data_IF_742657468913
#
_entry.id   IF_742657468913
#
_cell.length_a   1.000
_cell.length_b   1.000
_cell.length_c   1.000
_cell.angle_alpha   90.00
_cell.angle_beta   90.00
_cell.angle_gamma   90.00
#
_symmetry.space_group_name_H-M   'P 1'
#
loop_
_entity.id
_entity.type
_entity.pdbx_description
1 polymer ?
#
# COMPACT_ATOMS: atom_id res chain seq x y z
N UNK A 1 -31.14 17.67 -11.08
CA UNK A 1 -29.31 17.11 -11.05
C UNK A 1 -28.08 18.54 -11.42
N UNK A 2 -27.67 18.76 -10.10
CA UNK A 2 -26.23 18.86 -10.54
C UNK A 2 -25.25 18.45 -9.33
N UNK A 3 -24.42 17.53 -10.13
CA UNK A 3 -23.19 16.85 -8.81
C UNK A 3 -21.94 17.91 -8.84
N UNK A 4 -21.95 18.63 -8.24
CA UNK A 4 -20.96 19.66 -7.81
C UNK A 4 -19.52 18.68 -7.18
N UNK A 5 -18.60 18.80 -8.23
CA UNK A 5 -17.21 18.47 -7.86
C UNK A 5 -17.45 18.78 -6.52
N UNK A 6 -16.79 18.63 -5.51
CA UNK A 6 -16.21 18.94 -3.70
C UNK A 6 -14.58 18.88 -4.30
N UNK A 7 -14.02 20.36 -4.59
CA UNK A 7 -12.94 20.83 -4.29
C UNK A 7 -12.44 20.82 -3.06
N UNK A 8 -12.38 19.27 -2.20
CA UNK A 8 -12.28 19.65 -0.87
C UNK A 8 -10.73 20.17 -0.39
N UNK A 9 -10.32 21.34 0.21
CA UNK A 9 -9.54 22.20 0.59
C UNK A 9 -9.31 21.48 1.68
N UNK A 10 -8.74 20.45 1.85
CA UNK A 10 -8.57 20.21 3.87
C UNK A 10 -7.21 20.28 4.43
N UNK A 11 -6.66 21.27 4.52
CA UNK A 11 -5.17 21.43 5.17
C UNK A 11 -5.23 21.32 6.91
N UNK A 12 -4.63 20.25 7.30
CA UNK A 12 -5.05 20.34 8.66
C UNK A 12 -5.15 18.77 9.83
N UNK A 13 -7.04 19.30 9.46
CA UNK A 13 -7.57 18.11 10.39
C UNK A 13 -7.87 16.40 9.85
N UNK A 14 -7.92 16.61 8.49
CA UNK A 14 -7.66 14.83 7.74
C UNK A 14 -5.97 14.67 8.17
N UNK A 15 -5.35 14.95 7.85
CA UNK A 15 -3.92 14.45 7.90
C UNK A 15 -3.37 14.23 8.94
N UNK A 16 -3.53 14.36 9.92
CA UNK A 16 -3.52 14.44 11.75
C UNK A 16 -3.89 13.49 12.27
N UNK A 17 -5.27 12.91 11.41
CA UNK A 17 -5.88 11.84 12.03
C UNK A 17 -5.18 10.86 11.08
N UNK A 18 -4.74 10.88 10.13
CA UNK A 18 -4.40 10.24 9.15
C UNK A 18 -2.42 9.62 9.11
N UNK A 19 -2.19 10.34 10.09
CA UNK A 19 -0.60 9.84 10.62
C UNK A 19 -0.96 9.36 11.81
N UNK A 20 -1.25 9.49 12.57
CA UNK A 20 -1.99 8.56 13.99
C UNK A 20 -2.64 7.62 13.67
N UNK A 21 -3.70 7.38 12.52
CA UNK A 21 -4.37 6.04 12.76
C UNK A 21 -3.09 5.09 11.61
N UNK A 22 -2.01 5.67 10.46
CA UNK A 22 -0.84 4.96 10.14
C UNK A 22 0.38 4.66 11.08
N UNK A 23 0.39 5.15 12.50
CA UNK A 23 1.26 5.15 13.20
C UNK A 23 1.08 3.80 14.11
N UNK A 24 -0.40 4.13 14.44
CA UNK A 24 -0.88 2.90 15.17
C UNK A 24 -1.42 1.62 14.41
N UNK A 25 -1.27 1.69 13.42
CA UNK A 25 -1.17 0.34 12.29
C UNK A 25 0.09 0.03 12.11
N UNK A 26 1.37 0.88 12.29
CA UNK A 26 2.47 0.75 11.76
C UNK A 26 3.16 -0.30 13.57
N UNK A 27 2.27 0.08 14.38
CA UNK A 27 2.84 -0.50 16.20
C UNK A 27 2.26 -1.55 16.19
N UNK A 28 1.36 -2.09 15.38
CA UNK A 28 0.39 -3.54 15.88
C UNK A 28 1.09 -4.38 14.95
N UNK A 29 2.24 -4.85 14.21
CA UNK A 29 2.83 -5.75 13.43
C UNK A 29 2.66 -7.36 14.08
N UNK A 30 3.93 -6.62 15.52
CA UNK A 30 4.28 -7.92 16.06
C UNK A 30 3.37 -8.74 16.57
N UNK A 31 2.13 -8.24 17.22
CA UNK A 31 1.07 -8.86 17.76
C UNK A 31 -0.17 -9.25 16.93
N UNK A 32 -0.17 -8.91 15.58
CA UNK A 32 -1.23 -9.15 14.53
C UNK A 32 -1.38 -10.62 14.24
N UNK A 33 -1.91 -11.82 14.81
CA UNK A 33 -2.60 -13.37 14.34
C UNK A 33 -2.87 -12.48 12.18
N UNK A 34 -2.32 -13.76 11.79
CA UNK A 34 -2.79 -13.75 9.81
C UNK A 34 -4.16 -13.15 9.87
N UNK A 35 -5.67 -13.22 10.68
CA UNK A 35 -7.03 -12.92 10.55
C UNK A 35 -6.94 -11.50 10.70
N UNK A 36 -5.73 -10.74 11.53
CA UNK A 36 -6.02 -10.12 11.84
C UNK A 36 -5.22 -8.66 11.10
N UNK A 37 -4.39 -9.25 10.38
CA UNK A 37 -3.52 -8.52 9.37
C UNK A 37 -4.18 -8.45 7.89
N UNK A 38 -5.08 -8.84 7.46
CA UNK A 38 -6.21 -8.88 6.93
C UNK A 38 -6.94 -7.47 7.01
N UNK A 39 -7.20 -7.53 8.34
CA UNK A 39 -7.82 -6.08 8.77
C UNK A 39 -7.21 -5.09 9.11
N UNK A 40 -6.41 -5.14 9.07
CA UNK A 40 -4.98 -3.87 9.32
C UNK A 40 -4.26 -3.74 8.01
N UNK A 41 -4.45 -4.45 6.89
CA UNK A 41 -4.21 -3.93 5.25
C UNK A 41 -5.50 -3.44 4.87
N UNK A 42 -7.25 -4.04 5.12
CA UNK A 42 -8.12 -3.10 4.53
C UNK A 42 -8.33 -1.75 5.71
N UNK A 43 -7.91 -1.60 6.63
CA UNK A 43 -7.20 -0.18 7.22
C UNK A 43 -6.38 0.59 6.98
N UNK A 44 -5.44 0.07 6.12
CA UNK A 44 -4.62 0.79 6.00
C UNK A 44 -4.88 1.56 4.49
N UNK A 45 -5.14 0.68 3.39
CA UNK A 45 -5.56 0.95 2.09
C UNK A 45 -7.01 2.19 2.43
N UNK A 46 -7.61 2.26 3.63
CA UNK A 46 -8.82 3.03 3.25
C UNK A 46 -7.74 4.68 4.14
N UNK A 47 -6.38 4.70 3.87
CA UNK A 47 -6.19 6.05 4.26
C UNK A 47 -6.02 6.90 3.85
N UNK A 48 -7.09 7.91 3.74
CA UNK A 48 -6.88 8.54 2.62
C UNK A 48 -5.66 9.57 2.14
N UNK A 49 -5.05 9.85 3.28
CA UNK A 49 -3.43 10.89 3.00
C UNK A 49 -2.91 9.40 2.58
N UNK A 50 -2.01 10.08 1.10
CA UNK A 50 -1.20 9.01 0.96
C UNK A 50 0.04 8.67 1.44
N UNK A 51 0.38 9.86 2.14
CA UNK A 51 1.91 10.01 3.01
C UNK A 51 1.66 8.49 4.49
N UNK A 52 0.60 9.25 5.09
CA UNK A 52 0.11 8.04 6.16
C UNK A 52 0.15 6.63 5.25
N UNK A 53 -0.88 6.56 4.26
CA UNK A 53 -1.00 5.11 4.22
C UNK A 53 0.67 4.62 3.49
N UNK A 54 0.94 5.57 2.43
CA UNK A 54 2.20 4.27 2.57
C UNK A 54 3.16 3.84 3.61
N UNK A 55 3.09 4.80 4.81
CA UNK A 55 3.48 4.60 5.96
C UNK A 55 2.93 3.26 6.65
N UNK A 56 1.76 3.23 6.35
CA UNK A 56 1.17 2.01 7.17
C UNK A 56 1.47 0.78 6.79
N UNK A 57 1.93 1.09 5.52
CA UNK A 57 1.24 -0.13 3.93
C UNK A 57 3.11 -0.84 4.18
N UNK A 58 4.00 0.21 4.81
CA UNK A 58 5.33 -0.04 4.61
C UNK A 58 5.56 -1.22 5.96
N UNK A 59 5.08 -0.49 6.91
CA UNK A 59 5.11 -0.82 8.61
C UNK A 59 4.88 -2.83 8.60
N UNK A 60 3.41 -2.78 7.31
CA UNK A 60 2.75 -4.07 7.01
C UNK A 60 3.51 -4.80 6.31
N UNK A 61 4.11 -4.37 5.35
CA UNK A 61 5.04 -4.76 4.53
C UNK A 61 5.60 -6.23 4.17
N UNK A 62 6.52 -6.35 5.57
CA UNK A 62 7.32 -7.88 6.18
C UNK A 62 6.25 -8.94 6.58
N UNK A 63 5.40 -8.20 7.01
CA UNK A 63 4.13 -9.41 8.09
C UNK A 63 3.72 -10.18 6.94
N UNK A 64 2.99 -8.79 5.78
CA UNK A 64 2.56 -9.83 4.77
C UNK A 64 3.27 -10.76 4.28
N UNK A 65 4.86 -9.97 4.03
CA UNK A 65 5.78 -10.82 3.01
C UNK A 65 5.75 -12.49 3.78
N UNK A 66 5.70 -12.07 5.49
CA UNK A 66 5.37 -13.40 5.82
C UNK A 66 4.40 -14.47 5.91
N UNK A 67 3.13 -13.97 5.65
CA UNK A 67 1.94 -14.96 5.84
C UNK A 67 1.23 -15.07 3.86
N UNK A 68 1.69 -15.74 4.04
CA UNK A 68 1.00 -16.64 2.42
C UNK A 68 -0.18 -17.08 2.60
N UNK A 69 -1.09 -16.84 3.63
CA UNK A 69 -2.67 -16.98 3.31
C UNK A 69 -3.44 -15.24 2.87
N UNK A 70 -2.36 -14.46 2.91
CA UNK A 70 -2.81 -12.92 2.53
C UNK A 70 -2.20 -13.40 0.98
N UNK A 71 -1.39 -13.85 0.65
CA UNK A 71 -1.20 -13.65 -1.49
C UNK A 71 -2.43 -13.49 -2.45
N UNK A 72 -3.55 -14.36 -2.26
CA UNK A 72 -4.64 -14.18 -2.85
C UNK A 72 -5.08 -12.47 -2.61
N UNK A 73 -5.03 -11.84 -1.67
CA UNK A 73 -5.41 -10.20 -1.40
C UNK A 73 -4.40 -9.43 -2.02
N UNK A 74 -3.27 -9.59 -2.66
CA UNK A 74 -2.62 -8.92 -3.36
C UNK A 74 -3.14 -8.34 -4.75
N UNK A 75 -3.65 -8.91 -5.41
CA UNK A 75 -4.56 -8.38 -6.66
C UNK A 75 -5.68 -7.58 -6.49
N UNK A 76 -6.26 -7.78 -5.44
CA UNK A 76 -7.63 -6.82 -5.15
C UNK A 76 -6.88 -5.41 -4.35
N UNK A 77 -5.72 -5.84 -3.30
CA UNK A 77 -4.97 -4.06 -3.02
C UNK A 77 -4.98 -3.51 -4.11
N UNK A 78 -3.96 -4.40 -4.89
CA UNK A 78 -3.30 -3.10 -6.13
C UNK A 78 -4.95 -2.52 -6.62
N UNK A 79 -5.46 -3.20 -6.69
CA UNK A 79 -6.65 -2.13 -7.76
C UNK A 79 -7.31 -1.29 -6.92
N UNK A 80 -7.23 -1.28 -5.55
CA UNK A 80 -7.92 -0.05 -4.44
C UNK A 80 -7.09 1.09 -4.22
N UNK A 81 -5.71 0.60 -4.34
CA UNK A 81 -4.52 1.37 -4.19
C UNK A 81 -4.92 2.64 -5.99
N UNK A 82 -4.56 1.46 -6.60
CA UNK A 82 -4.80 2.45 -7.89
C UNK A 82 -5.84 3.00 -8.20
N UNK A 83 -7.09 3.08 -7.66
CA UNK A 83 -8.03 4.47 -7.74
C UNK A 83 -7.64 5.36 -7.01
N UNK A 84 -6.52 5.45 -6.48
CA UNK A 84 -5.89 6.43 -5.47
C UNK A 84 -5.17 7.77 -6.67
N UNK A 85 -4.89 6.85 -8.11
CA UNK A 85 -4.27 7.60 -8.52
C UNK A 85 -2.90 7.74 -8.69
N UNK A 86 -1.86 7.35 -10.27
CA UNK A 86 -0.79 7.39 -10.61
C UNK A 86 0.58 7.60 -9.43
N UNK A 87 0.62 8.98 -9.14
CA UNK A 87 2.20 9.58 -7.98
C UNK A 87 1.50 8.77 -6.30
N UNK A 88 0.35 8.50 -6.26
CA UNK A 88 0.32 7.66 -5.22
C UNK A 88 0.35 6.51 -5.00
N UNK A 89 0.09 5.31 -5.54
CA UNK A 89 0.08 3.98 -6.31
C UNK A 89 1.49 3.94 -6.07
N UNK A 90 1.96 4.21 -7.10
CA UNK A 90 3.74 4.21 -7.31
C UNK A 90 4.57 4.49 -5.77
N UNK A 91 3.78 5.67 -4.47
CA UNK A 91 4.28 5.29 -3.66
C UNK A 91 4.04 4.07 -2.61
N UNK A 92 2.98 3.90 -2.77
CA UNK A 92 2.21 2.74 -2.18
C UNK A 92 2.50 1.78 -2.28
N UNK A 93 3.03 1.16 -3.63
CA UNK A 93 3.59 -0.07 -4.81
C UNK A 93 5.33 0.16 -3.74
N UNK A 94 6.02 1.23 -3.88
CA UNK A 94 7.18 1.06 -2.67
C UNK A 94 7.06 0.71 -1.50
N UNK A 95 5.91 0.63 -0.86
CA UNK A 95 6.03 0.48 0.32
C UNK A 95 5.71 -1.44 0.81
N UNK A 96 5.15 -1.52 -0.31
CA UNK A 96 4.70 -2.98 -0.13
C UNK A 96 5.89 -3.72 -1.33
N UNK A 97 6.87 -3.50 -1.41
CA UNK A 97 8.15 -4.38 -1.50
C UNK A 97 8.51 -5.30 -0.91
N UNK A 98 8.17 -5.22 0.37
CA UNK A 98 8.60 -6.60 1.08
C UNK A 98 7.60 -7.45 0.71
N UNK A 99 6.38 -7.31 0.46
CA UNK A 99 5.29 -8.24 0.20
C UNK A 99 5.35 -9.10 -1.59
N UNK A 100 5.82 -7.47 -2.26
CA UNK A 100 6.12 -8.19 -3.59
C UNK A 100 7.07 -8.85 -3.78
N UNK A 101 8.45 -8.80 -3.17
CA UNK A 101 9.51 -9.30 -3.03
C UNK A 101 8.96 -11.36 -2.43
N UNK A 102 8.31 -11.41 -1.61
CA UNK A 102 7.75 -12.51 -1.17
C UNK A 102 6.99 -13.41 -2.20
N UNK A 103 6.21 -12.31 -2.86
CA UNK A 103 5.23 -12.92 -3.85
C UNK A 103 5.89 -13.60 -4.74
N UNK A 104 7.21 -12.86 -5.37
CA UNK A 104 7.82 -12.88 -6.57
C UNK A 104 9.04 -14.29 -6.38
N UNK A 105 9.39 -14.06 -5.50
CA UNK A 105 10.13 -15.48 -4.75
C UNK A 105 9.28 -16.84 -5.10
N UNK A 106 7.93 -16.96 -4.17
CA UNK A 106 7.30 -17.67 -3.96
C UNK A 106 6.91 -18.06 -5.49
N UNK A 107 6.44 -17.20 -6.53
CA UNK A 107 5.95 -17.82 -8.05
C UNK A 107 7.00 -17.76 -9.36
N UNK A 108 8.59 -17.07 -8.78
CA UNK A 108 9.05 -17.63 -9.58
C UNK A 108 10.28 -15.95 -9.82
N UNK A 109 11.33 -16.08 -9.25
CA UNK A 109 12.29 -14.72 -8.74
C UNK A 109 13.03 -14.06 -10.02
N UNK A 110 13.30 -14.82 -10.93
CA UNK A 110 14.45 -14.42 -11.80
C UNK A 110 13.24 -13.21 -13.68
N UNK A 111 12.45 -14.12 -13.12
CA UNK A 111 11.04 -13.24 -14.13
C UNK A 111 10.46 -11.64 -13.71
N UNK A 112 10.61 -11.74 -12.29
CA UNK A 112 10.05 -10.73 -11.33
C UNK A 112 11.19 -9.62 -10.86
N UNK A 113 12.47 -9.96 -10.77
CA UNK A 113 13.20 -9.17 -10.82
C UNK A 113 13.50 -7.80 -11.92
N UNK A 114 13.60 -8.54 -13.03
CA UNK A 114 13.97 -7.81 -14.70
C UNK A 114 12.06 -7.36 -14.78
N UNK A 115 10.92 -7.72 -14.48
CA UNK A 115 10.18 -6.91 -14.64
C UNK A 115 9.84 -5.85 -13.94
N UNK A 116 10.10 -5.62 -12.45
CA UNK A 116 10.66 -4.57 -11.23
C UNK A 116 11.37 -3.23 -12.00
N UNK A 117 13.12 -3.88 -12.04
CA UNK A 117 13.68 -2.79 -13.05
C UNK A 117 13.08 -2.29 -13.90
N UNK A 118 12.29 -3.13 -15.03
CA UNK A 118 11.87 -2.10 -15.87
C UNK A 118 10.58 -1.28 -16.11
N UNK A 119 9.94 -1.62 -14.86
CA UNK A 119 8.42 -0.67 -14.40
C UNK A 119 9.00 0.23 -13.38
N UNK A 120 10.30 0.35 -12.71
CA UNK A 120 10.77 1.34 -12.18
C UNK A 120 12.07 2.39 -12.70
N UNK A 121 12.58 1.56 -14.00
CA UNK A 121 13.03 2.57 -14.83
C UNK A 121 12.34 3.53 -15.75
N UNK A 122 11.34 2.97 -16.28
CA UNK A 122 10.06 3.16 -17.30
C UNK A 122 9.45 4.62 -16.38
N UNK A 123 9.22 4.10 -15.10
CA UNK A 123 8.85 5.20 -13.96
C UNK A 123 9.35 6.62 -13.23
N UNK A 124 11.12 6.24 -13.79
CA UNK A 124 12.11 7.67 -13.77
C UNK A 124 12.12 8.00 -14.88
N UNK A 125 12.07 7.95 -15.78
CA UNK A 125 11.77 7.90 -17.33
C UNK A 125 10.10 8.85 -18.05
N UNK A 126 9.81 9.28 -17.13
CA UNK A 126 8.63 9.88 -17.30
C UNK A 126 8.88 11.39 -16.89
N UNK A 127 8.51 12.53 -17.77
CA UNK A 127 8.54 13.84 -17.50
C UNK A 127 7.91 14.71 -15.86
#
# INVERSE_FOLDING_TARGET
MPVIRLQRKKFGGLKWRSDVRAEALAALPPYLPPELLGEALAAARDIADAEARAKALAALGPHLADCLVLDDQFPPTLRVLAQNGRPALLRDLVALMPWLTALAERRQPALWAALFAAIIETAQCWP
#
